data_IF_850222891657
#
_entry.id   IF_850222891657
#
_cell.length_a   1.000
_cell.length_b   1.000
_cell.length_c   1.000
_cell.angle_alpha   90.00
_cell.angle_beta   90.00
_cell.angle_gamma   90.00
#
_symmetry.space_group_name_H-M   'P 1'
#
loop_
_entity.id
_entity.type
_entity.pdbx_description
1 polymer ?
#
# COMPACT_ATOMS: atom_id res chain seq x y z
N UNK A 1 -74.16 67.78 -25.40
CA UNK A 1 -73.32 66.72 -25.18
C UNK A 1 -72.16 66.77 -24.46
N UNK A 2 -71.99 66.31 -23.15
CA UNK A 2 -70.99 65.89 -22.49
C UNK A 2 -70.97 64.47 -21.88
N UNK A 3 -69.63 63.88 -22.03
CA UNK A 3 -69.04 62.20 -22.05
C UNK A 3 -69.24 62.07 -20.28
N UNK A 4 -69.30 60.47 -20.38
CA UNK A 4 -68.92 59.97 -18.47
C UNK A 4 -69.18 58.62 -18.27
N UNK A 5 -69.59 57.97 -19.27
CA UNK A 5 -69.67 56.64 -18.87
C UNK A 5 -68.77 55.06 -19.21
N UNK A 6 -67.71 55.48 -20.11
CA UNK A 6 -66.96 54.53 -20.59
C UNK A 6 -65.46 54.20 -20.62
N UNK A 7 -65.55 55.31 -19.22
CA UNK A 7 -63.88 54.84 -18.45
C UNK A 7 -64.02 54.19 -17.23
N UNK A 8 -64.87 54.37 -16.82
CA UNK A 8 -65.22 53.57 -15.49
C UNK A 8 -65.01 52.13 -15.32
N UNK A 9 -65.40 51.41 -16.84
CA UNK A 9 -65.59 50.34 -16.83
C UNK A 9 -64.68 49.32 -17.38
N UNK A 10 -63.84 50.06 -17.92
CA UNK A 10 -62.10 49.73 -18.66
C UNK A 10 -61.44 49.67 -17.45
N UNK A 11 -61.64 50.77 -16.60
CA UNK A 11 -60.66 51.00 -15.33
C UNK A 11 -60.99 49.84 -14.40
N UNK A 12 -62.06 49.75 -14.46
CA UNK A 12 -62.70 48.22 -13.41
C UNK A 12 -61.87 46.93 -14.02
N UNK A 13 -62.30 47.01 -15.45
CA UNK A 13 -61.42 45.38 -15.79
C UNK A 13 -60.76 45.36 -15.54
N UNK A 14 -59.74 46.96 -16.00
CA UNK A 14 -58.14 46.29 -15.73
C UNK A 14 -57.41 46.03 -14.61
N UNK A 15 -58.37 46.21 -13.52
CA UNK A 15 -57.74 46.05 -12.01
C UNK A 15 -58.28 44.80 -11.66
N UNK A 16 -59.46 44.25 -12.00
CA UNK A 16 -59.72 42.89 -11.89
C UNK A 16 -58.45 41.96 -12.32
N UNK A 17 -58.19 42.26 -13.70
CA UNK A 17 -57.10 41.33 -14.20
C UNK A 17 -55.58 41.37 -13.47
N UNK A 18 -55.53 43.16 -13.23
CA UNK A 18 -54.30 42.66 -12.44
C UNK A 18 -54.43 42.02 -11.25
N UNK A 19 -55.51 42.07 -10.48
CA UNK A 19 -55.52 41.46 -8.73
C UNK A 19 -55.67 40.30 -9.32
N UNK A 20 -56.11 39.68 -10.04
CA UNK A 20 -56.41 38.18 -10.66
C UNK A 20 -54.97 37.95 -10.87
N UNK A 21 -54.08 38.44 -11.80
CA UNK A 21 -52.57 38.12 -12.19
C UNK A 21 -51.61 38.07 -11.19
N UNK A 22 -51.92 39.34 -10.42
CA UNK A 22 -51.07 39.18 -8.62
C UNK A 22 -51.68 37.62 -8.10
N UNK A 23 -53.27 37.75 -7.85
CA UNK A 23 -52.93 36.29 -6.84
C UNK A 23 -52.68 35.55 -7.76
N UNK A 24 -52.75 34.57 -8.50
CA UNK A 24 -51.82 33.82 -9.85
C UNK A 24 -50.55 33.70 -8.92
N UNK A 25 -49.54 34.82 -9.48
CA UNK A 25 -48.47 34.90 -9.08
C UNK A 25 -47.90 34.59 -7.49
N UNK A 26 -48.90 35.50 -6.83
CA UNK A 26 -48.75 34.97 -5.17
C UNK A 26 -48.95 33.33 -5.16
N UNK A 27 -50.25 32.99 -5.57
CA UNK A 27 -50.03 31.19 -5.24
C UNK A 27 -49.29 30.88 -5.74
N UNK A 28 -48.67 30.84 -7.31
CA UNK A 28 -47.64 30.42 -7.41
C UNK A 28 -46.05 30.64 -6.64
N UNK A 29 -45.99 31.65 -6.01
CA UNK A 29 -44.63 31.38 -5.00
C UNK A 29 -45.00 30.80 -3.87
N UNK A 30 -46.28 30.66 -3.22
CA UNK A 30 -46.65 30.10 -2.03
C UNK A 30 -46.57 28.20 -2.44
N UNK A 31 -46.91 27.71 -3.49
CA UNK A 31 -46.92 26.82 -4.01
C UNK A 31 -45.84 26.27 -4.11
N UNK A 32 -45.06 26.94 -4.68
CA UNK A 32 -43.67 26.59 -4.87
C UNK A 32 -42.52 26.84 -3.57
N UNK A 33 -43.58 27.32 -2.35
CA UNK A 33 -42.70 27.73 -1.53
C UNK A 33 -43.33 26.65 -0.41
N UNK A 34 -44.23 25.98 -0.51
CA UNK A 34 -44.47 24.81 0.38
C UNK A 34 -44.32 23.57 -0.33
N UNK A 35 -44.08 23.59 -1.94
CA UNK A 35 -43.77 22.34 -2.19
C UNK A 35 -42.25 21.96 -1.48
N UNK A 36 -41.64 22.98 -1.84
CA UNK A 36 -39.98 23.13 -1.45
C UNK A 36 -39.90 22.68 -0.19
N UNK A 37 -40.53 23.49 0.82
CA UNK A 37 -40.36 23.00 2.61
C UNK A 37 -40.77 21.67 2.50
N UNK A 38 -41.75 21.26 1.87
CA UNK A 38 -42.50 19.88 2.36
C UNK A 38 -41.59 18.51 1.49
N UNK A 39 -41.40 18.98 0.49
CA UNK A 39 -40.33 18.01 -0.22
C UNK A 39 -38.93 18.07 -0.23
N UNK A 40 -38.33 19.18 0.74
CA UNK A 40 -36.71 19.34 0.11
C UNK A 40 -36.52 18.16 0.84
N UNK A 41 -36.85 17.58 2.38
CA UNK A 41 -36.19 16.93 3.26
C UNK A 41 -36.65 15.56 2.78
N UNK A 42 -37.44 15.43 1.85
CA UNK A 42 -37.81 13.72 0.92
C UNK A 42 -36.92 13.94 -0.21
N UNK A 43 -36.31 14.66 -0.74
CA UNK A 43 -35.78 14.93 -1.94
C UNK A 43 -34.30 14.70 -1.34
N UNK A 44 -33.79 15.35 -0.21
CA UNK A 44 -32.29 15.09 0.50
C UNK A 44 -32.55 14.39 1.17
N UNK A 45 -33.10 13.40 1.68
CA UNK A 45 -33.04 12.19 1.97
C UNK A 45 -33.24 10.93 1.07
N UNK A 46 -33.82 11.23 -0.11
CA UNK A 46 -33.76 10.29 -1.66
C UNK A 46 -32.12 10.82 -2.43
N UNK A 47 -31.65 11.80 -2.50
CA UNK A 47 -30.56 12.09 -2.87
C UNK A 47 -29.28 11.64 -2.05
N UNK A 48 -29.22 11.46 -0.83
CA UNK A 48 -28.79 11.47 0.11
C UNK A 48 -28.42 10.00 0.31
N UNK A 49 -29.78 8.88 0.19
CA UNK A 49 -30.09 7.11 -0.33
C UNK A 49 -29.57 6.77 -1.34
N UNK A 50 -29.76 7.77 -2.39
CA UNK A 50 -29.02 7.37 -4.03
C UNK A 50 -27.30 7.71 -3.89
N UNK A 51 -26.91 8.60 -3.44
CA UNK A 51 -25.31 8.90 -3.09
C UNK A 51 -24.76 7.74 -2.07
N UNK A 52 -25.48 7.37 -1.23
CA UNK A 52 -24.91 6.13 -0.20
C UNK A 52 -25.09 4.99 -1.36
N UNK A 53 -25.89 4.97 -1.90
CA UNK A 53 -25.79 3.75 -2.97
C UNK A 53 -24.57 3.31 -4.06
N UNK A 54 -24.98 4.44 -4.33
CA UNK A 54 -23.73 4.85 -5.59
C UNK A 54 -22.05 4.23 -4.78
N UNK A 55 -22.19 5.24 -3.54
CA UNK A 55 -20.95 4.79 -3.29
C UNK A 55 -21.02 3.56 -2.81
N UNK A 56 -21.75 2.42 -2.31
CA UNK A 56 -21.80 1.31 -1.64
C UNK A 56 -21.39 0.88 -3.20
N UNK A 57 -21.58 0.27 -4.44
CA UNK A 57 -21.22 0.13 -5.70
C UNK A 57 -19.99 0.10 -5.85
N UNK A 58 -19.49 0.84 -5.82
CA UNK A 58 -17.81 1.03 -5.97
C UNK A 58 -17.04 0.36 -5.01
N UNK A 59 -16.14 0.21 -4.52
CA UNK A 59 -14.95 -0.72 -4.09
C UNK A 59 -14.59 0.32 -2.75
N UNK A 60 -15.09 -0.46 -2.08
CA UNK A 60 -14.99 0.48 -0.53
C UNK A 60 -13.72 1.12 -0.36
N UNK A 61 -12.65 0.79 -0.87
CA UNK A 61 -11.33 1.32 -1.09
C UNK A 61 -10.06 0.79 -1.78
N UNK A 62 -9.31 1.67 -2.76
CA UNK A 62 -8.47 0.91 -3.52
C UNK A 62 -7.09 0.97 -2.77
N UNK A 63 -6.08 0.60 -3.48
CA UNK A 63 -4.72 0.06 -2.97
C UNK A 63 -3.87 0.69 -4.16
N UNK A 64 -2.51 1.40 -3.51
CA UNK A 64 -1.48 1.53 -4.29
C UNK A 64 -0.50 0.99 -3.74
N UNK A 65 0.27 -0.26 -4.13
CA UNK A 65 1.67 -0.59 -3.70
C UNK A 65 3.06 -0.22 -4.24
N UNK A 66 4.25 -0.10 -3.27
CA UNK A 66 5.46 0.36 -4.13
C UNK A 66 6.62 -0.88 -3.18
N UNK A 67 7.54 -1.58 -3.92
CA UNK A 67 8.33 -1.70 -3.46
C UNK A 67 9.55 -1.18 -2.47
N UNK A 68 9.80 -1.34 -1.25
CA UNK A 68 10.24 -0.56 -0.22
C UNK A 68 11.71 -1.03 -0.67
N UNK A 69 12.25 0.43 -0.94
CA UNK A 69 13.43 0.49 -1.36
C UNK A 69 14.13 1.13 0.03
N UNK A 70 13.98 1.52 1.04
CA UNK A 70 14.40 2.17 2.11
C UNK A 70 15.54 1.86 2.90
N UNK A 71 15.37 0.04 2.80
CA UNK A 71 16.53 -1.05 2.94
C UNK A 71 17.87 -1.09 2.04
N UNK A 72 17.59 -0.56 1.20
CA UNK A 72 19.64 0.18 0.07
C UNK A 72 19.95 0.99 0.60
N UNK A 73 18.83 2.27 1.83
CA UNK A 73 19.57 3.58 2.46
C UNK A 73 20.22 2.83 3.97
N UNK A 74 20.34 1.68 4.04
CA UNK A 74 20.72 1.21 5.14
C UNK A 74 21.52 0.21 5.27
N UNK A 75 21.49 -0.73 6.37
CA UNK A 75 23.16 -1.12 6.88
C UNK A 75 22.89 -2.71 6.45
N UNK A 76 21.90 -3.75 5.74
CA UNK A 76 21.87 -5.21 5.61
C UNK A 76 20.90 -4.95 4.60
N UNK A 77 21.36 -5.77 3.36
CA UNK A 77 20.38 -5.80 2.50
C UNK A 77 21.05 -6.57 0.98
N UNK A 78 19.94 -7.38 0.29
CA UNK A 78 20.66 -7.69 -0.18
C UNK A 78 19.88 -7.93 -1.26
N UNK A 79 20.23 -7.53 -2.88
CA UNK A 79 19.52 -7.79 -4.59
C UNK A 79 19.97 -8.70 -5.04
N UNK A 80 19.16 -9.64 -5.61
CA UNK A 80 18.46 -10.29 -6.32
C UNK A 80 18.11 -10.26 -7.88
N UNK A 81 18.40 -11.45 -8.78
CA UNK A 81 18.30 -11.67 -10.15
C UNK A 81 17.91 -13.05 -10.51
N UNK A 82 16.97 -13.05 -11.31
CA UNK A 82 16.18 -14.71 -12.02
C UNK A 82 17.90 -14.87 -12.87
N UNK A 83 18.76 -13.56 -13.37
CA UNK A 83 19.64 -14.29 -14.53
C UNK A 83 20.54 -13.65 -13.82
N UNK A 84 22.06 -14.09 -14.06
CA UNK A 84 23.43 -13.78 -13.95
C UNK A 84 23.06 -12.41 -14.87
N UNK A 85 24.51 -11.04 -14.11
CA UNK A 85 24.58 -10.20 -15.11
C UNK A 85 25.43 -10.34 -16.53
N UNK A 86 25.22 -9.66 -17.41
CA UNK A 86 25.94 -9.57 -18.83
C UNK A 86 27.45 -8.62 -18.37
N UNK A 87 28.31 -9.40 -19.20
CA UNK A 87 30.14 -8.53 -18.95
C UNK A 87 30.13 -7.09 -19.07
N UNK A 88 28.70 -6.55 -19.64
CA UNK A 88 28.72 -5.08 -18.96
C UNK A 88 28.24 -4.40 -17.95
N UNK A 89 27.18 -5.36 -17.72
CA UNK A 89 26.11 -4.94 -16.15
C UNK A 89 27.25 -4.99 -15.03
N UNK A 90 28.32 -5.83 -15.17
CA UNK A 90 29.10 -6.02 -14.27
C UNK A 90 30.28 -5.21 -13.81
N UNK A 91 30.97 -4.87 -15.35
CA UNK A 91 31.45 -3.76 -15.18
C UNK A 91 31.37 -2.74 -14.38
N UNK A 92 29.64 -2.24 -15.40
CA UNK A 92 29.01 -1.02 -14.59
C UNK A 92 28.72 -1.10 -12.99
N UNK A 93 28.52 -2.33 -12.39
CA UNK A 93 28.36 -2.52 -11.22
C UNK A 93 29.69 -2.64 -10.29
N UNK A 94 30.66 -3.32 -10.82
CA UNK A 94 32.31 -3.46 -10.24
C UNK A 94 32.32 -1.64 -10.02
N UNK A 95 32.50 -0.70 -11.21
CA UNK A 95 32.33 0.48 -11.12
C UNK A 95 31.96 1.68 -10.26
N UNK A 96 31.34 1.15 -9.93
CA UNK A 96 30.33 2.04 -8.66
C UNK A 96 31.00 2.43 -7.56
N UNK A 97 31.63 3.63 -7.10
CA UNK A 97 31.89 4.64 -6.27
C UNK A 97 31.29 3.72 -4.71
N UNK A 98 31.97 3.18 -3.91
CA UNK A 98 31.34 2.58 -2.35
C UNK A 98 31.54 3.69 -1.79
N UNK A 99 30.53 4.47 -0.69
CA UNK A 99 30.91 5.62 0.10
C UNK A 99 30.52 4.77 1.34
N UNK A 100 30.95 5.03 2.48
CA UNK A 100 30.39 4.95 3.96
C UNK A 100 29.09 4.86 3.85
N UNK A 101 28.38 6.21 3.40
CA UNK A 101 27.49 6.42 3.84
C UNK A 101 26.10 5.72 2.64
N UNK A 102 26.84 4.55 1.69
CA UNK A 102 25.98 3.38 1.05
C UNK A 102 26.11 3.84 -0.62
N UNK A 103 25.70 2.67 -0.96
CA UNK A 103 25.38 2.28 -3.18
C UNK A 103 24.85 1.90 -2.92
N UNK A 104 23.63 1.70 -2.57
CA UNK A 104 22.20 0.37 -2.89
C UNK A 104 21.69 1.16 -3.66
N UNK A 105 21.55 2.60 -3.71
CA UNK A 105 20.49 2.97 -4.44
C UNK A 105 21.45 3.32 -5.79
N UNK A 106 22.77 3.30 -6.11
CA UNK A 106 23.46 3.23 -7.33
C UNK A 106 23.66 2.01 -7.95
N UNK A 107 23.46 0.74 -7.03
CA UNK A 107 23.51 -0.53 -7.42
C UNK A 107 21.66 -0.80 -7.72
N UNK A 108 21.02 -0.26 -7.58
CA UNK A 108 19.74 -0.28 -7.55
C UNK A 108 19.60 0.26 -9.40
N UNK A 109 20.07 1.06 -9.34
CA UNK A 109 19.85 1.94 -11.06
C UNK A 109 20.02 1.28 -11.72
N UNK A 110 21.17 0.38 -11.49
CA UNK A 110 21.70 -0.42 -12.86
C UNK A 110 20.87 -2.06 -12.60
N UNK A 111 20.85 -2.29 -11.91
CA UNK A 111 19.75 -3.55 -11.04
C UNK A 111 18.47 -3.63 -11.74
N UNK A 112 17.93 -2.75 -10.71
CA UNK A 112 16.20 -2.55 -10.74
C UNK A 112 15.69 -2.27 -12.46
N UNK A 113 16.32 -1.74 -13.27
CA UNK A 113 15.95 -2.12 -14.48
C UNK A 113 16.05 -3.37 -15.22
N UNK A 114 16.62 -4.67 -14.21
CA UNK A 114 16.88 -5.43 -15.05
C UNK A 114 15.65 -6.77 -14.31
N UNK A 115 14.78 -6.21 -13.46
CA UNK A 115 13.89 -6.81 -12.98
C UNK A 115 14.39 -7.36 -11.31
N UNK A 116 15.55 -6.73 -10.95
CA UNK A 116 15.92 -7.18 -9.56
C UNK A 116 14.92 -6.49 -8.61
N UNK A 117 15.41 -6.91 -7.45
CA UNK A 117 14.10 -7.26 -5.98
C UNK A 117 15.28 -7.32 -4.62
N UNK A 118 14.84 -6.13 -3.84
CA UNK A 118 15.57 -6.25 -2.74
C UNK A 118 15.16 -7.25 -1.79
N UNK A 119 16.28 -7.66 -0.85
CA UNK A 119 15.53 -8.28 0.76
C UNK A 119 16.11 -7.53 1.19
N UNK A 120 15.56 -6.45 2.54
CA UNK A 120 16.03 -5.78 3.79
C UNK A 120 16.39 -7.11 4.60
N UNK A 121 16.57 -6.22 5.79
CA UNK A 121 15.96 -6.84 6.96
C UNK A 121 15.21 -6.42 7.89
N UNK A 122 14.32 -7.25 8.95
CA UNK A 122 12.99 -6.48 9.29
C UNK A 122 13.00 -7.20 11.03
N UNK A 123 12.40 -6.53 12.06
CA UNK A 123 12.66 -7.54 13.06
C UNK A 123 11.44 -8.19 13.21
N UNK A 124 11.50 -9.83 13.80
CA UNK A 124 10.31 -10.43 13.59
C UNK A 124 10.10 -11.76 15.07
N UNK A 125 9.36 -11.59 15.48
CA UNK A 125 9.33 -12.86 16.35
C UNK A 125 9.55 -14.08 15.57
N UNK A 126 10.36 -14.70 16.15
CA UNK A 126 10.65 -16.09 16.60
C UNK A 126 9.86 -17.19 16.69
N UNK A 127 9.69 -18.40 16.42
CA UNK A 127 9.24 -19.50 17.16
C UNK A 127 9.46 -19.56 18.47
N UNK A 128 10.43 -19.33 19.36
CA UNK A 128 10.70 -18.88 20.68
C UNK A 128 10.04 -17.49 21.51
N UNK A 129 9.54 -16.98 20.57
CA UNK A 129 8.75 -15.48 21.22
C UNK A 129 10.24 -14.68 21.62
N UNK A 130 11.05 -14.56 20.87
CA UNK A 130 12.35 -13.86 20.89
C UNK A 130 12.07 -12.70 19.78
N UNK A 131 12.59 -11.41 19.63
CA UNK A 131 12.57 -10.89 18.68
C UNK A 131 14.05 -11.20 17.65
N UNK A 132 13.87 -11.48 16.33
CA UNK A 132 15.35 -11.68 15.60
C UNK A 132 14.78 -10.91 14.63
N UNK A 133 15.98 -10.23 13.93
CA UNK A 133 16.13 -9.77 12.85
C UNK A 133 16.48 -10.68 11.60
N UNK A 134 15.97 -10.34 10.32
CA UNK A 134 15.93 -11.67 9.58
C UNK A 134 15.15 -11.32 7.98
N UNK A 135 15.86 -11.98 7.03
CA UNK A 135 15.83 -11.46 5.54
C UNK A 135 14.04 -11.19 5.08
N UNK A 136 13.76 -10.01 4.83
CA UNK A 136 12.44 -9.69 4.80
C UNK A 136 12.10 -9.13 3.32
N UNK A 137 11.20 -9.09 2.61
CA UNK A 137 10.82 -8.51 1.44
C UNK A 137 9.92 -7.21 2.11
N UNK A 138 9.91 -6.03 1.83
CA UNK A 138 9.31 -5.19 2.17
C UNK A 138 8.26 -4.51 0.93
N UNK A 139 7.25 -3.50 1.18
CA UNK A 139 6.19 -3.09 0.52
C UNK A 139 5.62 -2.02 1.09
N UNK A 140 6.04 -0.48 0.59
CA UNK A 140 5.00 0.56 0.92
C UNK A 140 3.34 0.27 0.28
N UNK A 141 2.34 -0.17 1.32
CA UNK A 141 1.01 0.01 1.11
C UNK A 141 0.33 1.04 1.52
N UNK A 142 -0.15 1.87 0.69
CA UNK A 142 -0.74 2.97 0.73
C UNK A 142 -2.74 2.23 0.28
N UNK A 143 -3.66 2.81 1.33
CA UNK A 143 -5.15 2.57 0.92
C UNK A 143 -6.21 4.19 1.31
N UNK A 144 -6.40 4.23 0.09
CA UNK A 144 -7.39 5.09 -0.23
C UNK A 144 -8.92 4.72 -0.50
N UNK A 145 -9.51 5.90 0.47
CA UNK A 145 -11.09 5.62 0.41
C UNK A 145 -11.51 6.92 -0.09
N UNK A 146 -12.88 7.34 -1.41
CA UNK A 146 -13.33 8.25 -1.61
C UNK A 146 -14.57 8.64 -1.20
N UNK A 147 -15.24 7.10 -0.33
CA UNK A 147 -16.36 7.01 0.14
C UNK A 147 -16.52 8.20 1.10
N UNK A 148 -17.76 8.86 1.41
CA UNK A 148 -18.29 9.81 1.99
C UNK A 148 -18.47 9.36 3.24
N UNK A 149 -18.79 8.64 3.28
CA UNK A 149 -19.04 7.74 4.68
C UNK A 149 -17.81 6.99 5.31
N UNK A 150 -17.69 7.12 6.70
CA UNK A 150 -16.22 5.92 7.47
C UNK A 150 -16.67 4.40 6.80
N UNK A 151 -15.13 4.09 6.70
CA UNK A 151 -14.95 2.61 6.70
C UNK A 151 -13.80 1.78 7.83
N UNK A 152 -13.88 0.74 8.14
CA UNK A 152 -12.34 0.57 9.16
C UNK A 152 -12.09 -1.00 8.69
N UNK A 153 -10.65 -0.93 8.36
CA UNK A 153 -9.63 -2.10 8.37
C UNK A 153 -10.13 -2.90 9.59
N UNK A 154 -9.65 -4.12 9.44
CA UNK A 154 -10.38 -4.49 10.88
C UNK A 154 -9.49 -5.80 10.58
N UNK A 155 -8.92 -6.53 9.87
CA UNK A 155 -8.14 -7.54 9.90
C UNK A 155 -7.58 -7.56 8.46
N UNK A 156 -5.88 -7.87 8.32
CA UNK A 156 -5.55 -8.49 7.33
C UNK A 156 -4.61 -9.73 7.44
N UNK A 157 -5.08 -10.76 5.92
CA UNK A 157 -4.63 -11.92 6.38
C UNK A 157 -3.89 -12.39 5.30
N UNK A 158 -2.46 -13.20 4.88
CA UNK A 158 -2.24 -13.45 4.19
C UNK A 158 -3.11 -14.87 3.53
N UNK A 159 -3.30 -14.71 2.29
CA UNK A 159 -4.19 -15.45 2.02
C UNK A 159 -3.38 -16.12 0.31
N UNK A 160 -3.59 -17.10 -0.45
CA UNK A 160 -3.10 -17.80 -1.53
C UNK A 160 -1.81 -18.10 -1.76
N UNK A 161 -1.19 -18.06 -0.49
CA UNK A 161 0.41 -18.57 -0.44
C UNK A 161 0.86 -19.86 -1.25
N UNK A 162 1.62 -19.42 -2.01
CA UNK A 162 2.19 -20.28 -3.66
C UNK A 162 3.84 -20.39 -2.90
N UNK A 163 4.49 -21.00 -2.60
CA UNK A 163 6.21 -21.19 -2.46
C UNK A 163 6.78 -21.98 -3.28
N UNK A 164 7.74 -21.55 -4.05
CA UNK A 164 8.55 -22.56 -4.70
C UNK A 164 10.34 -22.18 -4.68
N UNK A 165 11.43 -22.89 -4.69
CA UNK A 165 13.04 -22.73 -4.48
C UNK A 165 13.11 -21.35 -5.07
N UNK A 166 13.64 -20.24 -4.69
CA UNK A 166 14.06 -19.29 -5.40
C UNK A 166 14.69 -19.17 -6.52
N UNK A 167 14.37 -18.65 -7.73
CA UNK A 167 15.22 -18.95 -8.62
C UNK A 167 15.81 -17.54 -9.24
N UNK A 168 16.47 -17.04 -8.11
CA UNK A 168 17.52 -15.99 -8.01
C UNK A 168 18.61 -16.74 -8.46
N UNK A 169 19.54 -16.33 -9.78
CA UNK A 169 20.72 -17.31 -10.17
C UNK A 169 21.73 -15.84 -9.70
N UNK A 170 21.93 -14.28 -9.49
CA UNK A 170 22.42 -13.89 -8.79
C UNK A 170 22.01 -13.18 -7.59
N UNK A 171 22.70 -13.02 -6.95
CA UNK A 171 22.85 -12.39 -5.08
C UNK A 171 24.04 -11.41 -5.14
N UNK A 172 23.12 -10.22 -5.22
CA UNK A 172 24.45 -9.09 -4.16
C UNK A 172 24.44 -8.67 -2.93
N UNK A 173 25.08 -9.17 -2.18
CA UNK A 173 24.95 -8.86 -0.30
C UNK A 173 25.64 -7.64 -0.18
N UNK A 174 24.64 -6.89 0.58
CA UNK A 174 25.57 -5.92 1.71
C UNK A 174 25.19 -6.62 3.40
N UNK A 175 26.56 -6.39 3.84
CA UNK A 175 26.96 -6.92 5.42
C UNK A 175 26.35 -5.86 6.50
N UNK A 176 25.46 -6.40 7.26
CA UNK A 176 24.90 -5.86 8.51
C UNK A 176 26.36 -4.36 9.01
N UNK A 177 25.73 -3.38 9.43
CA UNK A 177 26.96 -2.33 9.92
C UNK A 177 25.88 -1.65 11.12
N UNK A 178 24.49 -1.62 11.01
CA UNK A 178 23.64 -1.49 12.45
C UNK A 178 22.41 -1.73 11.84
N UNK A 179 20.95 -1.34 12.77
CA UNK A 179 20.00 -1.89 12.58
C UNK A 179 19.07 -0.81 13.14
N UNK A 180 17.75 0.00 12.02
CA UNK A 180 17.03 0.60 13.08
C UNK A 180 15.86 -0.23 12.16
N UNK A 181 15.03 -0.17 13.21
CA UNK A 181 13.40 -1.10 13.53
C UNK A 181 12.65 0.20 12.20
N UNK A 182 12.11 -0.81 11.90
CA UNK A 182 10.53 0.36 10.22
C UNK A 182 9.54 -0.13 11.20
N UNK A 183 8.75 0.90 11.64
CA UNK A 183 7.47 0.50 11.87
C UNK A 183 6.43 0.69 10.37
N UNK A 184 5.69 -0.98 10.98
CA UNK A 184 4.94 -1.62 10.33
C UNK A 184 4.24 -2.85 10.83
N UNK A 185 4.04 -3.43 9.74
CA UNK A 185 2.83 -4.86 10.00
C UNK A 185 4.18 -6.05 9.18
N UNK A 186 4.43 -7.16 10.08
CA UNK A 186 5.34 -8.17 9.73
C UNK A 186 4.25 -9.66 9.45
N UNK A 187 4.56 -10.19 8.34
CA UNK A 187 4.42 -11.50 8.06
C UNK A 187 4.90 -12.49 7.73
N UNK A 188 4.76 -13.55 8.61
CA UNK A 188 5.81 -14.75 8.66
C UNK A 188 5.07 -15.87 7.97
N UNK A 189 5.46 -15.60 6.21
CA UNK A 189 4.57 -16.41 5.75
C UNK A 189 5.04 -18.22 5.99
N UNK A 190 6.07 -18.17 6.56
CA UNK A 190 6.83 -19.87 7.28
C UNK A 190 5.56 -20.46 7.77
N UNK A 191 4.79 -19.47 8.59
CA UNK A 191 3.66 -20.38 9.51
C UNK A 191 1.92 -20.12 8.38
N UNK A 192 1.81 -21.58 8.95
CA UNK A 192 0.22 -22.53 8.44
C UNK A 192 -0.94 -21.05 8.16
N UNK A 193 -0.94 -19.86 9.26
CA UNK A 193 -1.77 -18.70 9.45
C UNK A 193 -1.01 -17.42 9.78
N UNK A 194 -0.28 -16.94 8.41
CA UNK A 194 0.49 -15.44 8.71
C UNK A 194 -0.71 -14.51 9.30
N UNK A 195 -0.82 -14.11 10.14
CA UNK A 195 -1.20 -12.72 10.61
C UNK A 195 -0.65 -12.14 10.61
N UNK A 196 -0.65 -10.35 10.72
CA UNK A 196 0.31 -9.32 10.56
C UNK A 196 0.36 -9.25 12.24
N UNK A 197 1.80 -9.10 12.29
CA UNK A 197 2.27 -8.30 14.07
C UNK A 197 3.03 -7.48 13.90
N UNK A 198 3.14 -6.46 14.70
CA UNK A 198 3.36 -5.06 15.25
C UNK A 198 4.89 -5.11 15.37
N UNK A 199 5.70 -4.78 14.36
CA UNK A 199 6.95 -5.08 14.27
C UNK A 199 7.35 -3.39 15.24
N UNK A 200 6.76 -2.34 15.40
CA UNK A 200 7.16 -1.53 16.17
C UNK A 200 7.65 -1.41 17.66
N UNK A 201 8.89 -1.09 18.08
CA UNK A 201 9.59 -0.81 19.53
C UNK A 201 8.15 -0.60 20.67
N UNK A 202 8.03 -1.51 21.16
CA UNK A 202 6.98 -0.78 22.11
C UNK A 202 6.47 -2.30 22.93
N UNK A 203 5.47 -2.13 23.84
CA UNK A 203 4.61 -3.18 24.82
C UNK A 203 3.94 -3.73 23.90
N UNK A 204 3.20 -4.01 22.69
CA UNK A 204 2.40 -4.61 22.08
C UNK A 204 3.07 -5.21 21.01
N UNK A 205 5.03 -4.60 21.01
CA UNK A 205 5.46 -5.71 19.50
C UNK A 205 5.37 -7.19 19.44
N UNK A 206 5.49 -7.81 18.66
CA UNK A 206 5.30 -9.20 18.53
C UNK A 206 3.68 -9.36 18.30
N UNK A 207 2.70 -8.90 19.05
CA UNK A 207 1.59 -9.20 19.20
C UNK A 207 0.88 -8.46 17.97
N UNK A 208 -0.47 -9.38 17.47
CA UNK A 208 -0.75 -9.14 16.49
C UNK A 208 -1.84 -7.99 16.17
N UNK A 209 -1.46 -7.12 15.24
CA UNK A 209 -1.68 -5.61 14.75
C UNK A 209 -3.13 -5.73 15.19
N UNK A 210 -4.12 -6.02 14.40
CA UNK A 210 -5.11 -5.41 14.45
C UNK A 210 -6.19 -6.20 15.90
N UNK A 211 -5.66 -6.68 16.33
CA UNK A 211 -6.22 -7.25 17.98
C UNK A 211 -6.07 -5.96 19.12
N UNK A 212 -5.31 -4.82 18.53
CA UNK A 212 -5.06 -3.32 18.90
C UNK A 212 -5.77 -2.72 18.46
N UNK A 213 -5.05 -2.83 17.01
CA UNK A 213 -5.07 -1.41 16.18
C UNK A 213 -6.50 -1.36 14.40
N UNK A 214 -6.66 -0.43 14.16
CA UNK A 214 -7.55 -0.49 13.03
C UNK A 214 -6.81 0.31 11.74
N UNK A 215 -7.67 0.28 10.60
CA UNK A 215 -7.13 1.58 9.56
C UNK A 215 -8.35 2.09 9.73
N UNK A 216 -8.74 3.62 9.90
CA UNK A 216 -9.75 4.20 9.79
C UNK A 216 -9.68 5.01 8.09
N UNK A 217 -11.00 4.55 7.46
CA UNK A 217 -10.84 5.23 5.95
C UNK A 217 -11.77 5.77 5.42
N UNK A 218 -12.06 6.74 4.97
CA UNK A 218 -13.33 7.12 3.89
C UNK A 218 -13.65 8.75 4.88
N UNK A 219 -14.72 9.26 4.54
CA UNK A 219 -15.23 9.90 5.37
C UNK A 219 -14.37 11.38 5.98
N UNK A 220 -13.93 11.84 5.21
CA UNK A 220 -12.57 12.97 4.76
C UNK A 220 -11.55 12.13 5.76
N UNK A 221 -11.24 11.11 6.18
CA UNK A 221 -9.84 10.26 6.92
C UNK A 221 -8.66 10.59 5.77
N UNK A 222 -7.81 10.93 6.41
CA UNK A 222 -6.63 10.76 5.89
C UNK A 222 -6.12 9.43 4.91
N UNK A 223 -5.72 8.84 4.24
CA UNK A 223 -5.25 7.69 3.56
C UNK A 223 -4.62 7.07 3.90
N UNK A 224 -4.55 5.94 4.77
CA UNK A 224 -4.07 4.81 5.50
C UNK A 224 -2.34 4.57 4.41
N UNK A 225 -1.41 4.23 5.56
CA UNK A 225 -0.46 4.00 4.77
C UNK A 225 0.52 2.60 5.61
N UNK A 226 1.00 1.62 5.32
CA UNK A 226 1.66 0.95 6.19
C UNK A 226 3.03 0.23 5.21
N UNK A 227 3.79 -0.08 6.60
CA UNK A 227 4.92 -1.22 5.49
C UNK A 227 4.60 -2.32 5.97
N UNK A 228 4.74 -3.22 5.12
CA UNK A 228 4.49 -4.57 5.03
C UNK A 228 5.29 -5.31 4.85
N UNK A 229 6.09 -5.48 5.55
CA UNK A 229 7.31 -6.87 5.58
C UNK A 229 6.86 -8.31 5.78
N UNK A 230 7.06 -9.16 4.73
CA UNK A 230 7.06 -10.44 4.75
C UNK A 230 8.64 -11.14 4.85
N UNK A 231 8.37 -12.12 5.53
CA UNK A 231 9.88 -13.42 5.44
C UNK A 231 9.21 -14.74 4.97
N UNK A 232 10.44 -15.25 4.43
CA UNK A 232 9.79 -16.40 4.09
C UNK A 232 11.48 -17.50 4.61
N UNK A 233 10.87 -19.30 4.30
CA UNK A 233 11.92 -19.26 4.60
C UNK A 233 13.12 -19.31 3.16
N UNK A 234 13.60 -21.17 2.80
CA UNK A 234 14.56 -21.32 1.70
C UNK A 234 13.49 -21.08 0.39
N UNK A 235 12.92 -20.83 0.45
CA UNK A 235 11.53 -20.36 -1.09
C UNK A 235 10.91 -19.37 -1.00
N UNK A 236 10.83 -18.85 -1.90
CA UNK A 236 10.21 -17.31 -2.54
C UNK A 236 8.94 -17.80 -2.43
N UNK A 237 7.97 -16.84 -1.69
CA UNK A 237 6.14 -16.88 -1.83
C UNK A 237 5.43 -16.06 -2.61
N UNK A 238 4.76 -16.48 -3.50
CA UNK A 238 3.41 -15.59 -4.25
C UNK A 238 1.93 -15.05 -3.39
N UNK A 239 1.87 -14.36 -2.70
CA UNK A 239 1.18 -14.22 -1.89
C UNK A 239 0.08 -13.04 -1.91
N UNK A 240 -0.81 -12.90 -1.43
CA UNK A 240 -2.18 -11.62 -1.40
C UNK A 240 -2.67 -11.35 -0.06
N UNK A 241 -3.17 -10.59 0.02
CA UNK A 241 -3.50 -9.82 1.47
C UNK A 241 -5.45 -9.75 0.89
N UNK A 242 -5.75 -10.98 2.23
CA UNK A 242 -7.49 -11.02 2.69
C UNK A 242 -7.82 -9.24 3.50
N UNK A 243 -8.09 -8.38 3.32
CA UNK A 243 -8.13 -7.09 4.04
C UNK A 243 -10.18 -7.26 4.42
N UNK A 244 -10.28 -7.56 5.77
CA UNK A 244 -11.22 -7.31 6.00
C UNK A 244 -12.08 -5.87 6.46
N UNK A 245 -13.50 -5.73 5.82
CA UNK A 245 -13.38 -4.33 6.21
C UNK A 245 -14.82 -4.01 7.02
N UNK A 246 -15.26 -2.95 8.07
CA UNK A 246 -16.68 -2.43 8.75
C UNK A 246 -16.83 -1.04 8.06
N UNK A 247 -18.16 -1.14 7.25
CA UNK A 247 -18.15 0.32 7.04
C UNK A 247 -19.33 1.33 8.37
N UNK A 248 -19.74 1.91 8.18
CA UNK A 248 -20.36 2.85 9.33
C UNK A 248 -21.82 2.36 9.29
N UNK A 249 -22.29 1.25 8.48
CA UNK A 249 -23.41 1.22 8.63
C UNK A 249 -23.45 -0.45 9.59
N UNK A 250 -22.26 -1.20 10.17
CA UNK A 250 -21.86 -2.14 10.13
C UNK A 250 -21.30 -3.34 9.66
N UNK A 251 -21.55 -2.96 8.07
CA UNK A 251 -21.93 -4.23 7.18
C UNK A 251 -20.32 -4.69 7.36
N UNK A 252 -19.74 -5.96 6.91
CA UNK A 252 -18.54 -6.43 6.86
C UNK A 252 -18.35 -6.73 5.88
N UNK A 253 -17.15 -6.60 5.15
CA UNK A 253 -16.42 -6.64 3.79
C UNK A 253 -15.33 -7.42 3.61
N UNK A 254 -15.00 -7.92 2.66
CA UNK A 254 -13.22 -8.04 2.37
C UNK A 254 -13.29 -8.22 1.04
N UNK A 255 -11.94 -7.93 0.82
CA UNK A 255 -11.19 -7.18 -0.12
C UNK A 255 -9.57 -7.84 -0.31
N UNK A 256 -9.25 -8.45 -1.13
CA UNK A 256 -8.31 -8.85 -1.88
C UNK A 256 -7.09 -7.92 -2.13
N UNK A 257 -6.14 -7.51 -1.71
CA UNK A 257 -5.30 -6.69 -2.10
C UNK A 257 -3.99 -7.67 -2.91
N UNK A 258 -3.80 -6.58 -4.09
CA UNK A 258 -2.36 -7.36 -4.56
C UNK A 258 -1.82 -6.30 -5.13
N UNK A 259 -0.38 -6.28 -5.41
CA UNK A 259 0.66 -5.66 -5.93
C UNK A 259 0.10 -5.30 -7.59
N UNK A 260 -0.78 -4.15 -7.88
CA UNK A 260 -1.70 -4.01 -9.27
C UNK A 260 -2.35 -5.35 -9.56
N UNK A 261 -1.95 -5.89 -10.59
CA UNK A 261 -2.70 -7.38 -11.24
C UNK A 261 -1.85 -8.64 -10.83
N UNK A 262 -0.63 -8.45 -10.00
CA UNK A 262 -0.11 -9.64 -9.16
C UNK A 262 -0.03 -9.60 -8.04
N UNK A 263 0.09 -11.08 -7.90
CA UNK A 263 0.15 -11.13 -6.43
C UNK A 263 1.72 -10.64 -5.63
N UNK A 264 1.68 -10.15 -4.65
CA UNK A 264 3.23 -9.73 -4.09
C UNK A 264 4.03 -10.97 -3.64
N UNK A 265 5.63 -11.00 -3.59
CA UNK A 265 6.06 -11.72 -3.85
C UNK A 265 7.00 -11.54 -2.77
N UNK A 266 7.40 -12.45 -1.86
CA UNK A 266 8.74 -12.52 -0.69
C UNK A 266 9.76 -13.42 -1.06
N UNK A 267 10.87 -12.90 -1.37
CA UNK A 267 12.12 -13.28 -1.60
C UNK A 267 12.94 -14.09 -0.84
N UNK A 268 13.31 -15.16 -1.09
CA UNK A 268 14.50 -15.79 -0.24
C UNK A 268 15.48 -15.62 -0.98
N UNK A 269 16.88 -15.94 -0.22
CA UNK A 269 18.00 -15.84 -0.73
C UNK A 269 18.29 -17.12 -1.26
N UNK A 270 19.12 -17.12 -2.70
CA UNK A 270 19.22 -18.11 -3.51
C UNK A 270 20.68 -19.47 -2.53
N UNK A 271 20.24 -20.42 -2.35
CA UNK A 271 21.51 -21.49 -1.50
C UNK A 271 22.47 -20.94 -2.20
N UNK A 272 22.56 -21.34 -3.62
CA UNK A 272 23.82 -21.54 -4.48
C UNK A 272 23.71 -20.56 -5.48
N UNK A 273 23.97 -18.57 -5.46
CA UNK A 273 23.46 -18.34 -6.96
C UNK A 273 24.82 -18.31 -8.12
N UNK A 274 24.59 -18.91 -9.20
CA UNK A 274 25.95 -18.73 -10.17
C UNK A 274 26.61 -17.34 -10.03
N UNK A 275 26.10 -16.19 -9.46
CA UNK A 275 26.81 -15.31 -9.41
C UNK A 275 26.40 -14.59 -8.11
N UNK A 276 27.66 -14.16 -7.24
CA UNK A 276 27.65 -13.83 -5.60
C UNK A 276 28.79 -12.86 -6.07
N UNK A 277 28.00 -11.51 -5.29
CA UNK A 277 29.06 -9.98 -4.99
C UNK A 277 28.56 -9.63 -3.65
N UNK A 278 29.89 -9.41 -3.07
CA UNK A 278 29.93 -9.21 -1.77
C UNK A 278 30.76 -7.72 -1.43
N UNK A 279 30.16 -6.73 -0.36
CA UNK A 279 31.06 -5.38 -0.04
C UNK A 279 31.86 -6.22 0.83
N UNK A 280 33.38 -5.75 0.46
CA UNK A 280 34.65 -6.20 1.00
C UNK A 280 34.39 -4.73 1.84
N UNK A 281 34.72 -4.73 3.33
CA UNK A 281 34.97 -3.24 3.97
C UNK A 281 36.78 -3.31 4.30
N UNK A 282 37.52 -2.64 2.92
CA UNK A 282 39.53 -2.80 3.22
C UNK A 282 39.82 -3.40 2.16
N UNK A 283 40.50 -2.73 1.37
CA UNK A 283 39.69 -1.35 0.17
C UNK A 283 37.97 -1.83 0.34
N UNK A 284 37.48 -0.35 0.06
CA UNK A 284 35.76 -0.64 -0.24
C UNK A 284 35.89 -0.52 -1.75
N UNK A 285 35.41 -2.29 -1.79
CA UNK A 285 34.91 -2.42 -2.98
C UNK A 285 34.15 -3.63 -3.20
N UNK A 286 33.60 -3.66 -4.56
CA UNK A 286 32.71 -4.85 -4.61
C UNK A 286 33.45 -6.23 -4.92
N UNK A 287 33.37 -7.57 -4.97
CA UNK A 287 33.75 -8.28 -4.92
C UNK A 287 33.37 -9.49 -5.56
N UNK A 288 33.29 -10.20 -6.78
CA UNK A 288 32.38 -10.94 -7.21
C UNK A 288 33.13 -12.30 -6.45
N UNK A 289 32.42 -12.57 -5.41
CA UNK A 289 32.88 -14.20 -5.47
C UNK A 289 32.76 -15.30 -5.41
N UNK A 290 32.25 -15.54 -7.32
CA UNK A 290 32.01 -16.90 -8.14
C UNK A 290 33.18 -16.66 -8.70
N UNK A 291 34.83 -15.64 -8.92
CA UNK A 291 35.86 -16.16 -9.94
C UNK A 291 36.67 -16.52 -8.98
N UNK A 292 37.58 -17.21 -9.61
CA UNK A 292 38.47 -17.85 -9.02
C UNK A 292 39.58 -17.38 -8.32
N UNK A 293 39.68 -16.15 -8.39
CA UNK A 293 40.04 -15.00 -7.55
C UNK A 293 40.42 -14.79 -5.93
N UNK A 294 39.09 -14.67 -5.93
CA UNK A 294 38.33 -14.35 -4.53
C UNK A 294 37.40 -15.57 -3.90
N UNK A 295 37.50 -17.13 -4.64
CA UNK A 295 37.09 -18.17 -3.81
C UNK A 295 37.77 -18.51 -2.50
N UNK A 296 39.15 -17.56 -2.56
CA UNK A 296 40.00 -17.96 -0.96
C UNK A 296 39.41 -16.61 0.06
N UNK A 297 39.26 -16.44 -0.30
CA UNK A 297 38.30 -14.64 0.43
C UNK A 297 37.23 -15.56 1.63
N UNK A 298 37.88 -15.40 2.95
CA UNK A 298 37.02 -15.54 4.21
C UNK A 298 35.19 -15.41 4.06
N UNK A 299 35.56 -14.36 3.85
CA UNK A 299 33.75 -13.95 3.57
C UNK A 299 32.82 -14.19 2.83
N UNK A 300 33.39 -14.63 1.08
CA UNK A 300 32.78 -15.79 0.08
C UNK A 300 32.92 -17.03 0.61
N UNK A 301 33.63 -17.47 1.50
CA UNK A 301 33.60 -18.89 1.69
C UNK A 301 32.21 -19.22 2.66
N UNK A 302 32.02 -18.03 4.22
CA UNK A 302 31.27 -18.47 5.05
C UNK A 302 29.86 -18.20 4.58
N UNK A 303 29.79 -17.07 3.58
CA UNK A 303 28.60 -16.93 2.65
C UNK A 303 28.25 -17.78 1.68
N UNK A 304 28.86 -18.83 1.13
CA UNK A 304 28.56 -19.63 0.26
C UNK A 304 28.53 -21.40 0.64
N UNK A 305 28.36 -21.53 2.17
CA UNK A 305 28.20 -22.45 2.98
C UNK A 305 29.42 -23.31 2.44
N UNK A 306 31.04 -22.73 2.48
CA UNK A 306 31.65 -23.39 2.32
C UNK A 306 32.43 -23.41 4.47
N UNK A 307 32.45 -24.67 5.36
CA UNK A 307 32.55 -24.65 6.46
C UNK A 307 33.01 -23.64 7.76
#
# INVERSE_FOLDING_TARGET
>A
MPPARRGRVLARGLLVIAAGLLATAALGQVVTYVYDTLFAESRVRAEDDAGKKLDQEEAPFTTAVDADLSALDRDEWSIVLDRPLAPAEQRALQALPITPTGYGRDAWRILGPLGARVIGTTPHLSGDGTIRSGPTTAFRLNLFSDRASQLSVTDMRAVDVDCRPSAARFLLHHPAQGEAPYPGVFFDLRRQDPAPVITDEGEDQGERYFDRRKIDLGGGSTPGALLVAAAVGTESCDWKIAAAYRDAAGTRGELVIQDGTKPFRAEALPTAPEQFFLVQVGPVRLTPCHEPGFEADHLCRVFMGGD
#
